data_IF_141396215767
#
_entry.id   IF_141396215767
#
_cell.length_a   1.000
_cell.length_b   1.000
_cell.length_c   1.000
_cell.angle_alpha   90.00
_cell.angle_beta   90.00
_cell.angle_gamma   90.00
#
_symmetry.space_group_name_H-M   'P 1'
#
loop_
_entity.id
_entity.type
_entity.pdbx_description
1 polymer ?
#
# COMPACT_ATOMS: atom_id res chain seq x y z
N UNK A 1 -14.16 -6.00 3.66
CA UNK A 1 -13.71 -5.00 3.72
C UNK A 1 -12.54 -5.41 2.98
N UNK A 2 -11.72 -4.78 2.05
CA UNK A 2 -10.61 -5.50 1.80
C UNK A 2 -9.11 -5.68 2.43
N UNK A 3 -9.40 -4.80 3.90
CA UNK A 3 -8.23 -4.45 4.61
C UNK A 3 -8.89 -4.38 6.15
N UNK A 4 -9.72 -5.14 6.82
CA UNK A 4 -10.20 -5.09 7.69
C UNK A 4 -9.70 -4.41 9.00
N UNK A 5 -9.82 -3.35 9.43
CA UNK A 5 -8.56 -1.99 10.19
C UNK A 5 -7.01 -2.63 9.76
N UNK A 6 -6.78 -3.74 9.35
CA UNK A 6 -5.39 -3.73 9.12
C UNK A 6 -4.77 -2.59 8.88
N UNK A 7 -3.69 -2.73 9.04
CA UNK A 7 -3.25 -1.04 9.11
C UNK A 7 -3.13 -0.14 9.65
N UNK A 8 -4.23 0.25 10.80
CA UNK A 8 -4.06 1.23 11.28
C UNK A 8 -3.48 1.51 12.67
N UNK A 9 -3.00 2.58 13.05
CA UNK A 9 -1.92 2.68 14.14
C UNK A 9 -0.67 2.35 13.79
N UNK A 10 0.41 2.30 12.51
CA UNK A 10 1.37 1.67 12.49
C UNK A 10 2.45 2.73 12.57
N UNK A 11 3.67 2.59 13.56
CA UNK A 11 4.36 3.33 13.08
C UNK A 11 5.27 3.30 11.96
N UNK A 12 5.59 5.03 11.54
CA UNK A 12 6.23 5.70 10.47
C UNK A 12 7.03 4.04 9.46
N UNK A 13 8.06 3.59 10.65
CA UNK A 13 8.86 2.85 9.64
C UNK A 13 8.31 1.17 8.89
N UNK A 14 7.19 0.82 9.94
CA UNK A 14 6.52 -0.13 9.74
C UNK A 14 5.39 -0.32 8.67
N UNK A 15 5.00 0.80 8.49
CA UNK A 15 4.15 1.12 7.08
C UNK A 15 4.25 -0.12 6.21
N UNK A 16 4.92 0.13 5.18
CA UNK A 16 5.27 -0.90 4.04
C UNK A 16 5.32 -2.02 4.55
N UNK A 17 5.94 -2.54 5.72
CA UNK A 17 6.13 -3.62 6.37
C UNK A 17 4.64 -4.76 6.71
N UNK A 18 3.10 -3.58 6.72
CA UNK A 18 2.04 -3.23 7.19
C UNK A 18 1.67 -4.12 5.92
N UNK A 19 1.70 -3.30 4.87
CA UNK A 19 0.78 -3.06 3.25
C UNK A 19 1.40 -4.56 2.79
N UNK A 20 2.60 -5.07 3.25
CA UNK A 20 3.57 -5.78 2.64
C UNK A 20 2.39 -7.26 3.25
N UNK A 21 2.32 -7.74 4.23
CA UNK A 21 2.40 -8.65 5.02
C UNK A 21 0.95 -8.89 4.74
N UNK A 22 -0.44 -7.66 4.99
CA UNK A 22 -1.44 -7.61 4.71
C UNK A 22 -1.86 -8.29 3.08
N UNK A 23 -1.35 -7.90 1.90
CA UNK A 23 -1.47 -8.03 1.08
C UNK A 23 -0.55 -9.86 0.59
N UNK A 24 0.30 -10.08 1.08
CA UNK A 24 0.45 -11.50 1.15
C UNK A 24 0.11 -12.65 2.26
N UNK A 25 -0.59 -12.21 2.83
CA UNK A 25 -1.44 -13.10 3.95
C UNK A 25 -2.61 -13.83 3.20
N UNK A 26 -3.37 -12.93 1.91
CA UNK A 26 -4.48 -13.18 1.37
C UNK A 26 -3.82 -13.63 -0.12
N UNK A 27 -2.45 -13.71 -0.21
CA UNK A 27 -1.92 -15.13 -1.13
C UNK A 27 -1.73 -14.33 -1.91
N UNK A 28 -1.19 -12.90 -2.18
CA UNK A 28 -1.23 -12.54 -3.35
C UNK A 28 0.81 -12.25 -3.10
N UNK A 29 1.30 -12.13 -3.95
CA UNK A 29 3.17 -11.79 -4.25
C UNK A 29 3.25 -10.15 -4.87
N UNK A 30 3.63 -9.76 -3.32
CA UNK A 30 4.32 -8.23 -3.61
C UNK A 30 5.90 -7.79 -3.89
N UNK A 31 5.72 -7.58 -5.06
CA UNK A 31 6.87 -7.00 -5.77
C UNK A 31 7.52 -5.70 -5.23
N UNK A 32 6.77 -5.05 -5.11
CA UNK A 32 7.10 -3.84 -5.16
C UNK A 32 6.11 -2.52 -4.04
N UNK A 33 6.95 -2.26 -3.10
CA UNK A 33 6.03 -1.08 -2.03
C UNK A 33 6.61 0.41 -2.39
N UNK A 34 6.07 1.35 -2.78
CA UNK A 34 6.67 2.77 -2.94
C UNK A 34 5.63 3.96 -2.11
N UNK A 35 6.33 5.03 -1.74
CA UNK A 35 5.37 6.15 -1.13
C UNK A 35 5.73 7.32 -1.85
N UNK A 36 4.34 7.80 -1.97
CA UNK A 36 3.99 8.99 -2.96
C UNK A 36 3.31 9.93 -2.23
N UNK A 37 4.18 11.42 -2.73
CA UNK A 37 3.44 12.65 -2.74
C UNK A 37 1.62 12.92 -2.92
N UNK A 38 1.06 14.25 -2.75
CA UNK A 38 0.50 14.71 -3.05
C UNK A 38 0.22 14.54 -4.67
N UNK A 39 1.05 14.84 -5.37
CA UNK A 39 1.15 15.27 -6.50
C UNK A 39 1.88 14.07 -7.40
N UNK A 40 1.94 12.84 -6.88
CA UNK A 40 2.06 11.21 -7.43
C UNK A 40 3.72 10.87 -7.79
N UNK A 41 4.60 11.95 -6.81
CA UNK A 41 5.89 12.00 -7.28
C UNK A 41 6.33 10.97 -6.25
N UNK A 42 7.76 9.67 -6.42
CA UNK A 42 7.63 8.98 -5.11
C UNK A 42 8.37 9.67 -4.15
N UNK A 43 8.00 9.82 -2.84
CA UNK A 43 8.76 9.72 -1.97
C UNK A 43 9.35 9.04 -1.20
N UNK A 44 10.87 9.24 -0.24
CA UNK A 44 11.88 8.82 0.17
C UNK A 44 11.41 9.28 1.63
N UNK A 45 10.14 10.16 2.02
CA UNK A 45 10.38 10.43 3.16
C UNK A 45 8.90 10.70 3.39
N UNK A 46 8.15 8.97 4.19
CA UNK A 46 6.77 8.91 4.81
C UNK A 46 6.13 10.14 5.31
N UNK A 47 6.39 11.46 5.98
CA UNK A 47 6.15 12.42 6.46
C UNK A 47 5.63 13.25 5.35
N UNK A 48 6.39 13.36 4.51
CA UNK A 48 5.54 14.08 3.08
C UNK A 48 4.91 13.37 1.85
N UNK A 49 4.87 11.81 2.50
CA UNK A 49 4.03 10.68 1.64
C UNK A 49 2.50 11.17 2.23
N UNK A 50 1.95 10.73 0.78
CA UNK A 50 -0.06 10.93 0.97
C UNK A 50 -0.49 9.51 0.65
N UNK A 51 0.15 8.43 -0.37
CA UNK A 51 0.00 7.43 -0.56
C UNK A 51 0.75 6.39 -0.82
N UNK A 52 0.26 5.07 -0.17
CA UNK A 52 1.34 3.93 -0.67
C UNK A 52 0.52 3.08 -2.10
N UNK A 53 1.78 3.05 -3.16
CA UNK A 53 1.04 1.92 -3.81
C UNK A 53 2.02 0.92 -3.57
N UNK A 54 1.11 -0.59 -3.80
CA UNK A 54 2.11 -1.57 -4.08
C UNK A 54 1.58 -2.19 -5.04
N UNK A 55 2.53 -3.05 -6.42
CA UNK A 55 2.40 -4.08 -7.20
C UNK A 55 2.69 -5.45 -6.53
N UNK A 56 1.39 -6.02 -6.69
CA UNK A 56 1.77 -7.81 -6.79
C UNK A 56 1.21 -8.52 -7.50
N UNK A 57 1.71 -9.65 -7.77
CA UNK A 57 1.05 -10.87 -8.82
C UNK A 57 0.33 -12.03 -8.14
N UNK A 58 -0.28 -12.69 -8.58
CA UNK A 58 -0.58 -14.01 -8.06
C UNK A 58 -0.96 -15.26 -8.98
N UNK A 59 -0.99 -16.23 -8.49
CA UNK A 59 -1.46 -17.31 -9.90
C UNK A 59 -3.02 -17.33 -10.60
N UNK A 60 -3.33 -16.75 -9.70
CA UNK A 60 -5.19 -16.20 -9.70
C UNK A 60 -5.30 -15.23 -11.09
N UNK A 61 -4.80 -14.00 -11.40
CA UNK A 61 -5.15 -12.78 -12.17
C UNK A 61 -3.95 -13.06 -12.79
N UNK A 62 -3.93 -12.80 -14.12
CA UNK A 62 -2.73 -12.80 -14.94
C UNK A 62 -2.18 -11.37 -15.07
N UNK A 63 -1.24 -10.92 -14.74
CA UNK A 63 -1.06 -9.43 -14.88
C UNK A 63 -0.22 -8.90 -13.92
N UNK A 64 0.10 -7.20 -13.46
CA UNK A 64 0.48 -7.01 -12.28
C UNK A 64 -0.65 -6.25 -11.78
N UNK A 65 -1.23 -6.73 -10.57
CA UNK A 65 -2.26 -6.04 -9.26
C UNK A 65 -1.48 -4.92 -8.91
N UNK A 66 -2.41 -3.34 -9.17
CA UNK A 66 -1.84 -2.61 -8.36
C UNK A 66 -2.55 -1.97 -7.38
N UNK A 67 -2.08 -1.75 -6.11
CA UNK A 67 -2.99 -1.17 -5.09
C UNK A 67 -2.53 -0.18 -4.93
N UNK A 68 -3.41 1.17 -4.72
CA UNK A 68 -3.45 2.16 -3.59
C UNK A 68 -3.82 2.65 -2.77
N UNK A 69 -3.27 2.94 -1.71
CA UNK A 69 -3.67 3.62 -0.38
C UNK A 69 -3.06 4.85 0.10
N UNK A 70 -4.18 5.14 0.26
CA UNK A 70 -4.56 6.76 1.35
C UNK A 70 -3.28 6.52 2.70
N UNK A 71 -2.53 7.45 2.77
CA UNK A 71 -1.41 7.62 4.12
C UNK A 71 -2.36 8.34 4.82
N UNK A 72 -2.69 8.36 6.20
CA UNK A 72 -3.25 9.59 7.41
C UNK A 72 -2.44 9.41 8.08
N UNK A 73 -1.77 10.14 8.39
CA UNK A 73 -0.95 10.74 9.70
C UNK A 73 -1.91 11.28 11.01
N UNK A 74 -2.28 10.55 11.89
CA UNK A 74 -2.86 10.96 13.30
C UNK A 74 -2.11 10.47 14.60
N UNK A 75 -1.85 11.47 15.26
CA UNK A 75 -0.98 11.32 16.50
C UNK A 75 0.05 10.46 16.27
N UNK A 76 0.95 10.76 15.15
CA UNK A 76 2.52 10.28 15.03
C UNK A 76 2.17 8.66 14.37
N UNK A 77 1.24 8.00 13.96
CA UNK A 77 1.00 7.36 13.81
C UNK A 77 0.04 7.03 12.55
N UNK A 78 0.11 6.15 11.65
CA UNK A 78 -0.13 6.01 10.23
C UNK A 78 -1.46 5.07 10.48
N UNK A 79 -2.90 5.71 9.65
CA UNK A 79 -3.76 4.49 8.96
C UNK A 79 -3.18 4.70 7.37
N UNK A 80 -3.60 3.34 6.85
CA UNK A 80 -3.23 3.17 5.50
C UNK A 80 -4.65 3.17 5.25
N UNK A 81 -5.44 3.40 4.35
CA UNK A 81 -6.65 3.21 3.34
C UNK A 81 -6.61 2.66 2.34
N UNK A 82 -7.42 1.25 2.03
CA UNK A 82 -7.39 1.03 0.52
C UNK A 82 -8.24 2.35 -0.64
N UNK A 83 -7.91 3.25 -1.35
CA UNK A 83 -8.52 3.94 -2.25
C UNK A 83 -8.54 3.21 -3.88
N UNK A 84 -8.19 2.58 -4.52
CA UNK A 84 -8.19 1.63 -5.71
C UNK A 84 -7.06 0.65 -5.99
N UNK A 85 -7.81 -0.01 -6.84
CA UNK A 85 -6.56 -0.73 -7.60
C UNK A 85 -6.57 -1.24 -9.18
N UNK A 86 -6.13 -1.52 -9.66
CA UNK A 86 -5.87 -1.47 -11.56
C UNK A 86 -5.06 -2.84 -11.61
N UNK A 87 -5.22 -3.26 -12.94
CA UNK A 87 -4.37 -4.18 -13.34
C UNK A 87 -4.33 -4.24 -14.90
N UNK A 88 -2.71 -4.47 -14.69
CA UNK A 88 -1.98 -4.01 -16.09
C UNK A 88 -1.52 -5.89 -16.25
N UNK A 89 -2.57 -5.70 -17.45
CA UNK A 89 -2.84 -6.77 -18.33
C UNK A 89 -1.50 -6.84 -19.52
N UNK A 90 -1.19 -7.95 -19.65
CA UNK A 90 0.01 -8.17 -20.30
C UNK A 90 -0.26 -8.41 -21.75
#
# INVERSE_FOLDING_TARGET
MFMGNQCYDVDPPLVMDCVKNALTSIGLNVEEIMFFDIDGNVSQDIDNARYVRAVATSNEINGKQIFTFALIKYRGKYKVLYLQSAVEER
#
